data_IF_687200305507
#
_entry.id   IF_687200305507
#
_cell.length_a   1.000
_cell.length_b   1.000
_cell.length_c   1.000
_cell.angle_alpha   90.00
_cell.angle_beta   90.00
_cell.angle_gamma   90.00
#
_symmetry.space_group_name_H-M   'P 1'
#
loop_
_entity.id
_entity.type
_entity.pdbx_description
1 polymer ?
#
# COMPACT_ATOMS: atom_id res chain seq x y z
N UNK A 1 29.46 30.00 -8.94
CA UNK A 1 28.13 29.84 -9.24
C UNK A 1 26.69 30.18 -8.33
N UNK A 2 26.30 30.23 -9.38
CA UNK A 2 25.06 31.51 -9.21
C UNK A 2 23.58 31.17 -8.46
N UNK A 3 23.50 32.23 -7.45
CA UNK A 3 22.23 31.92 -6.87
C UNK A 3 20.84 31.45 -7.80
N UNK A 4 21.10 31.32 -8.72
CA UNK A 4 20.07 31.30 -9.84
C UNK A 4 19.27 29.85 -9.28
N UNK A 5 20.13 28.74 -8.68
CA UNK A 5 19.66 27.61 -9.14
C UNK A 5 18.58 27.62 -7.43
N UNK A 6 18.46 28.54 -6.37
CA UNK A 6 17.32 28.52 -5.53
C UNK A 6 16.09 28.44 -6.16
N UNK A 7 16.25 29.48 -7.12
CA UNK A 7 14.74 30.33 -7.32
C UNK A 7 13.56 28.81 -8.26
N UNK A 8 13.21 27.55 -7.97
CA UNK A 8 12.47 26.98 -8.68
C UNK A 8 11.71 26.44 -7.25
N UNK A 9 10.87 27.32 -6.74
CA UNK A 9 9.62 26.61 -5.92
C UNK A 9 9.94 26.72 -4.43
N UNK A 10 8.84 27.56 -3.82
CA UNK A 10 8.51 27.75 -2.58
C UNK A 10 8.50 26.33 -1.80
N UNK A 11 9.14 26.79 -0.13
CA UNK A 11 9.49 25.55 0.45
C UNK A 11 7.77 25.01 0.77
N UNK A 12 7.82 23.49 0.09
CA UNK A 12 6.46 23.22 0.87
C UNK A 12 6.28 23.29 2.60
N UNK A 13 5.56 23.96 2.71
CA UNK A 13 5.01 24.50 4.05
C UNK A 13 4.97 23.66 5.11
N UNK A 14 6.39 23.21 5.95
CA UNK A 14 6.74 22.49 6.67
C UNK A 14 5.51 21.66 7.21
N UNK A 15 4.93 20.29 7.05
CA UNK A 15 4.15 20.03 7.43
C UNK A 15 3.98 19.59 8.65
N UNK A 16 3.13 19.53 9.81
CA UNK A 16 3.10 19.45 11.08
C UNK A 16 3.50 17.82 11.20
N UNK A 17 4.61 17.78 11.74
CA UNK A 17 5.63 16.37 12.26
C UNK A 17 4.83 15.38 13.04
N UNK A 18 3.75 15.72 13.65
CA UNK A 18 2.63 14.29 13.79
C UNK A 18 1.35 14.55 13.39
N UNK A 19 1.54 15.26 12.07
CA UNK A 19 0.48 14.83 10.51
C UNK A 19 1.05 13.28 9.99
N UNK A 20 0.40 12.50 9.62
CA UNK A 20 0.77 11.69 8.47
C UNK A 20 1.13 12.00 7.00
N UNK A 21 0.95 13.45 6.69
CA UNK A 21 1.57 14.29 5.92
C UNK A 21 3.25 14.32 6.10
N UNK A 22 3.76 14.50 7.38
CA UNK A 22 5.19 14.76 7.43
C UNK A 22 5.99 13.60 6.94
N UNK A 23 5.77 12.35 6.80
CA UNK A 23 6.62 11.45 6.14
C UNK A 23 6.50 11.42 4.33
N UNK A 24 5.33 12.10 3.73
CA UNK A 24 5.93 12.43 2.21
C UNK A 24 6.62 13.67 2.32
N UNK A 25 6.79 14.47 2.90
CA UNK A 25 8.15 15.76 3.10
C UNK A 25 9.53 15.43 3.39
N UNK A 26 9.45 14.05 4.71
CA UNK A 26 10.56 13.68 4.47
C UNK A 26 11.41 12.53 3.28
N UNK A 27 10.20 11.64 3.01
CA UNK A 27 10.50 11.03 1.66
C UNK A 27 10.85 11.78 0.48
N UNK A 28 10.04 13.25 0.43
CA UNK A 28 10.55 14.05 -1.03
C UNK A 28 12.03 14.49 -0.62
N UNK A 29 12.65 14.96 0.79
CA UNK A 29 13.69 15.29 0.64
C UNK A 29 14.90 14.25 0.40
N UNK A 30 14.67 12.69 0.93
CA UNK A 30 15.39 11.63 0.79
C UNK A 30 15.84 11.06 -0.56
N UNK A 31 14.43 11.14 -1.07
CA UNK A 31 14.50 10.76 -2.78
C UNK A 31 15.44 10.86 -3.49
N UNK A 32 15.01 12.94 -3.87
CA UNK A 32 15.67 13.87 -4.51
C UNK A 32 17.04 14.11 -4.08
N UNK A 33 17.82 13.68 -2.75
CA UNK A 33 18.93 14.07 -2.40
C UNK A 33 20.03 13.42 -3.48
N UNK A 34 21.11 14.08 -3.94
CA UNK A 34 22.14 13.35 -4.84
C UNK A 34 22.58 12.37 -4.21
N UNK A 35 23.31 11.92 -3.21
CA UNK A 35 23.53 10.90 -2.78
C UNK A 35 22.81 9.50 -3.00
N UNK A 36 21.65 9.94 -2.30
CA UNK A 36 20.55 8.88 -2.27
C UNK A 36 20.21 8.68 -4.37
N UNK A 37 20.43 9.46 -4.99
CA UNK A 37 20.23 9.32 -6.40
C UNK A 37 21.09 8.84 -7.35
N UNK A 38 22.42 8.89 -6.74
CA UNK A 38 23.52 8.37 -7.05
C UNK A 38 23.99 7.16 -6.68
N UNK A 39 23.65 6.43 -5.37
CA UNK A 39 23.59 5.39 -4.44
C UNK A 39 22.40 4.56 -5.29
N UNK A 40 21.17 4.92 -5.50
CA UNK A 40 20.19 4.53 -6.71
C UNK A 40 20.72 4.18 -7.66
N UNK A 41 21.58 4.83 -8.41
CA UNK A 41 21.56 4.78 -9.98
C UNK A 41 21.03 5.25 -11.13
N UNK A 42 20.45 6.59 -10.27
CA UNK A 42 19.42 7.36 -11.18
C UNK A 42 20.96 8.15 -12.38
N UNK A 43 20.30 7.59 -13.44
CA UNK A 43 21.63 8.18 -14.66
C UNK A 43 21.01 10.03 -15.09
N UNK A 44 22.05 10.46 -14.68
CA UNK A 44 21.90 11.87 -14.83
C UNK A 44 21.56 12.64 -16.09
N UNK A 45 20.37 13.66 -16.30
CA UNK A 45 19.75 14.27 -17.23
C UNK A 45 18.29 13.35 -17.48
N UNK A 46 17.99 11.80 -16.67
CA UNK A 46 16.73 11.15 -17.19
C UNK A 46 15.15 11.25 -16.22
N UNK A 47 15.48 11.91 -15.52
CA UNK A 47 14.95 12.46 -14.20
C UNK A 47 15.17 13.52 -13.82
N UNK A 48 14.38 14.65 -14.10
CA UNK A 48 14.75 15.96 -13.36
C UNK A 48 14.49 16.21 -11.57
N UNK A 49 13.53 15.62 -11.38
CA UNK A 49 12.99 15.50 -9.68
C UNK A 49 11.54 14.50 -9.65
N UNK A 50 11.96 13.42 -8.83
CA UNK A 50 11.47 12.35 -8.40
C UNK A 50 10.02 13.08 -7.33
N UNK A 51 8.73 12.45 -7.98
CA UNK A 51 7.54 12.99 -7.77
C UNK A 51 6.93 11.60 -7.44
N UNK A 52 6.03 11.41 -5.94
CA UNK A 52 5.40 10.09 -5.31
C UNK A 52 4.35 10.07 -5.97
N UNK A 53 3.60 10.66 -6.21
CA UNK A 53 2.45 10.33 -7.00
C UNK A 53 2.53 11.09 -8.73
N UNK A 54 1.86 10.42 -9.86
CA UNK A 54 2.09 11.44 -11.11
C UNK A 54 0.35 11.42 -11.60
N UNK A 55 -0.08 12.21 -10.81
CA UNK A 55 -1.29 12.33 -11.39
C UNK A 55 -2.36 12.28 -12.41
N UNK A 56 -1.28 12.33 -13.85
CA UNK A 56 -1.58 12.74 -15.14
C UNK A 56 -0.94 11.51 -15.74
N UNK A 57 -1.51 10.40 -15.81
CA UNK A 57 -1.05 9.58 -16.51
C UNK A 57 -1.83 9.21 -17.32
N UNK A 58 -1.97 8.40 -18.60
CA UNK A 58 -2.83 8.04 -19.25
C UNK A 58 -3.44 6.53 -18.91
N UNK A 59 -4.15 6.46 -17.61
CA UNK A 59 -5.19 5.47 -17.93
C UNK A 59 -6.37 5.49 -18.19
N UNK A 60 -7.03 4.56 -18.17
CA UNK A 60 -8.73 4.47 -18.25
C UNK A 60 -9.12 3.46 -17.38
N UNK A 61 -9.83 3.54 -16.88
CA UNK A 61 -10.97 3.28 -15.56
C UNK A 61 -11.79 1.93 -16.23
N UNK A 62 -11.44 0.82 -16.60
CA UNK A 62 -11.83 0.32 -17.72
C UNK A 62 -12.22 -1.37 -16.55
N UNK A 63 -11.53 -1.39 -15.42
CA UNK A 63 -12.14 -2.63 -15.09
C UNK A 63 -12.85 -2.20 -13.28
N UNK A 64 -13.67 -2.30 -13.28
CA UNK A 64 -14.91 -1.50 -12.15
C UNK A 64 -14.96 -2.85 -10.82
N UNK A 65 -14.40 -3.83 -11.21
CA UNK A 65 -13.65 -4.82 -9.88
C UNK A 65 -13.06 -5.65 -10.29
N UNK A 66 -12.44 -6.07 -8.98
CA UNK A 66 -11.12 -7.63 -8.60
C UNK A 66 -11.81 -8.38 -8.85
N UNK A 67 -13.00 -8.79 -8.14
CA UNK A 67 -13.58 -10.23 -7.36
C UNK A 67 -13.49 -11.34 -8.72
N UNK A 68 -13.79 -11.43 -9.50
CA UNK A 68 -13.62 -12.35 -10.87
C UNK A 68 -12.36 -12.40 -10.87
N UNK A 69 -11.25 -11.64 -11.20
CA UNK A 69 -9.89 -12.20 -11.36
C UNK A 69 -9.47 -12.64 -9.78
N UNK A 70 -9.62 -12.49 -8.60
CA UNK A 70 -9.62 -13.06 -7.58
C UNK A 70 -10.33 -14.41 -7.34
N UNK A 71 -11.23 -14.54 -7.46
CA UNK A 71 -12.43 -15.86 -8.06
C UNK A 71 -11.32 -17.18 -8.93
N UNK A 72 -11.00 -16.29 -9.91
CA UNK A 72 -10.22 -17.22 -10.69
C UNK A 72 -8.72 -17.87 -10.08
N UNK A 73 -8.28 -17.14 -9.63
CA UNK A 73 -6.33 -17.34 -9.24
C UNK A 73 -6.79 -18.15 -8.23
N UNK A 74 -8.39 -18.24 -6.95
CA UNK A 74 -8.40 -18.88 -5.66
C UNK A 74 -8.57 -20.80 -6.37
N UNK A 75 -9.68 -20.30 -7.49
CA UNK A 75 -9.94 -21.92 -8.25
C UNK A 75 -8.52 -22.43 -8.73
N UNK A 76 -7.52 -21.56 -9.10
CA UNK A 76 -7.12 -22.39 -9.43
C UNK A 76 -5.50 -22.52 -8.55
N UNK A 77 -5.60 -22.80 -6.97
CA UNK A 77 -5.40 -23.22 -6.06
C UNK A 77 -4.07 -22.07 -5.55
N UNK A 78 -4.33 -21.00 -5.74
CA UNK A 78 -3.40 -20.05 -5.90
C UNK A 78 -3.62 -19.76 -4.08
N UNK A 79 -2.21 -19.46 -3.34
CA UNK A 79 -2.93 -18.99 -1.91
C UNK A 79 -2.91 -17.58 -1.83
N UNK A 80 -3.92 -16.67 -1.43
CA UNK A 80 -4.06 -16.04 -1.26
C UNK A 80 -4.20 -15.30 0.25
N UNK A 81 -3.36 -14.09 0.52
CA UNK A 81 -3.69 -13.12 2.34
C UNK A 81 -4.16 -11.98 1.60
N UNK A 82 -5.43 -11.68 2.17
CA UNK A 82 -5.82 -9.95 2.11
C UNK A 82 -5.51 -9.60 3.59
N UNK A 83 -5.27 -8.48 4.18
CA UNK A 83 -4.85 -7.68 5.09
C UNK A 83 -5.30 -6.06 4.99
N UNK A 84 -5.87 -5.78 6.36
CA UNK A 84 -6.26 -4.47 6.29
C UNK A 84 -5.89 -3.46 7.38
N UNK A 85 -5.44 -2.38 7.64
CA UNK A 85 -5.59 -1.83 8.53
C UNK A 85 -7.34 -1.30 9.30
N UNK A 86 -7.26 -1.37 10.30
CA UNK A 86 -8.37 -1.09 11.08
C UNK A 86 -8.81 0.37 10.92
N UNK A 87 -7.50 1.55 11.34
CA UNK A 87 -7.49 2.10 10.74
C UNK A 87 -7.48 3.28 9.67
N UNK A 88 -7.53 2.83 8.48
CA UNK A 88 -7.48 2.72 7.10
C UNK A 88 -8.51 3.52 6.72
N UNK A 89 -8.98 4.92 7.00
CA UNK A 89 -10.36 5.66 6.45
C UNK A 89 -10.55 5.69 5.23
N UNK A 90 -9.94 5.53 4.03
CA UNK A 90 -9.99 5.42 2.73
C UNK A 90 -10.05 4.53 2.22
N UNK A 91 -9.71 3.22 2.39
CA UNK A 91 -10.24 1.57 2.62
C UNK A 91 -10.62 1.13 3.62
N UNK A 92 -11.71 1.10 4.46
CA UNK A 92 -12.12 0.74 5.44
C UNK A 92 -11.80 -0.65 5.63
N UNK A 93 -11.61 -1.52 7.00
CA UNK A 93 -11.70 -3.03 7.18
C UNK A 93 -12.91 -4.15 6.88
N UNK A 94 -13.85 -2.59 7.16
CA UNK A 94 -15.37 -3.46 6.51
C UNK A 94 -15.55 -3.38 5.38
N UNK A 95 -15.18 -2.48 4.51
CA UNK A 95 -14.88 -2.85 2.62
C UNK A 95 -14.41 -3.97 2.83
N UNK A 96 -13.36 -4.23 2.71
CA UNK A 96 -12.32 -5.54 2.42
C UNK A 96 -12.84 -6.64 2.93
N UNK A 97 -13.38 -6.82 4.19
CA UNK A 97 -14.33 -7.75 4.77
C UNK A 97 -15.49 -7.88 4.02
N UNK A 98 -16.60 -6.96 3.52
CA UNK A 98 -17.24 -7.49 3.17
C UNK A 98 -16.86 -7.93 1.56
N UNK A 99 -16.01 -7.39 1.25
CA UNK A 99 -15.15 -7.84 -0.30
C UNK A 99 -14.90 -9.85 -0.14
N UNK A 100 -14.42 -9.48 1.29
CA UNK A 100 -13.99 -11.22 1.14
C UNK A 100 -15.46 -12.26 1.20
N UNK A 101 -16.32 -11.44 1.65
CA UNK A 101 -17.46 -12.17 2.15
C UNK A 101 -18.41 -12.50 0.96
N UNK A 102 -17.85 -11.63 -0.01
CA UNK A 102 -18.75 -11.86 -1.31
C UNK A 102 -18.43 -13.09 -2.05
N UNK A 103 -17.43 -13.88 -2.04
CA UNK A 103 -16.78 -14.84 -2.16
C UNK A 103 -17.06 -15.89 -1.84
N UNK A 104 -18.42 -16.42 -1.04
CA UNK A 104 -18.83 -17.23 -0.48
C UNK A 104 -17.78 -18.42 -0.10
N UNK A 105 -16.94 -18.31 -0.08
CA UNK A 105 -15.88 -19.65 0.43
C UNK A 105 -16.05 -19.90 2.01
N UNK A 106 -16.46 -21.38 2.41
CA UNK A 106 -15.87 -22.22 3.87
C UNK A 106 -14.97 -21.32 4.58
N UNK A 107 -15.44 -20.52 5.60
CA UNK A 107 -15.23 -20.70 6.97
C UNK A 107 -14.18 -21.73 7.18
N UNK A 108 -12.79 -21.72 7.55
CA UNK A 108 -12.15 -22.99 8.07
C UNK A 108 -11.39 -23.01 9.44
N UNK A 109 -10.98 -21.79 9.75
CA UNK A 109 -10.67 -21.00 10.92
C UNK A 109 -11.38 -19.85 11.34
N UNK A 110 -12.28 -19.99 12.19
CA UNK A 110 -12.73 -18.50 13.00
C UNK A 110 -12.28 -17.34 12.84
N UNK A 111 -12.55 -16.35 13.18
CA UNK A 111 -12.43 -15.09 13.58
C UNK A 111 -11.52 -15.31 14.90
N UNK A 112 -9.97 -14.99 14.95
CA UNK A 112 -9.02 -14.88 16.21
C UNK A 112 -8.24 -13.97 16.28
N UNK A 113 -8.16 -13.32 17.42
CA UNK A 113 -6.78 -12.58 17.73
C UNK A 113 -5.49 -13.21 17.35
N UNK A 114 -5.00 -12.37 16.54
CA UNK A 114 -3.07 -12.97 16.41
C UNK A 114 -2.32 -11.89 17.27
N UNK A 115 -1.05 -12.42 18.23
CA UNK A 115 -0.08 -11.43 18.81
C UNK A 115 1.27 -11.64 18.57
N UNK A 116 2.02 -10.34 18.48
CA UNK A 116 3.24 -10.61 17.94
C UNK A 116 3.50 -9.45 19.37
N UNK A 117 4.39 -9.76 20.19
CA UNK A 117 5.57 -9.03 20.81
C UNK A 117 4.55 -7.85 21.70
N UNK A 118 3.57 -8.66 22.26
CA UNK A 118 2.54 -8.16 23.23
C UNK A 118 1.89 -6.93 23.11
N UNK A 119 1.38 -7.04 20.99
CA UNK A 119 0.54 -6.29 20.63
C UNK A 119 -0.42 -7.31 19.93
N UNK A 120 -1.66 -6.72 19.85
CA UNK A 120 -2.90 -7.64 18.79
C UNK A 120 -3.40 -7.32 17.88
N UNK A 121 -3.59 -7.85 17.29
CA UNK A 121 -4.31 -7.67 15.71
C UNK A 121 -5.55 -9.07 15.34
N UNK A 122 -6.13 -8.97 14.35
CA UNK A 122 -7.53 -9.58 14.64
C UNK A 122 -7.72 -10.76 12.83
N UNK A 123 -7.94 -12.37 12.84
CA UNK A 123 -7.72 -12.07 11.04
C UNK A 123 -8.81 -13.81 11.12
N UNK A 124 -9.20 -14.38 9.87
CA UNK A 124 -9.63 -15.71 9.71
C UNK A 124 -8.71 -16.04 8.94
N UNK A 125 -9.23 -17.71 8.66
CA UNK A 125 -8.96 -18.00 7.30
C UNK A 125 -9.50 -18.63 6.40
N UNK A 126 -9.57 -18.34 5.16
CA UNK A 126 -10.78 -18.44 4.56
C UNK A 126 -10.33 -19.93 3.49
N UNK A 127 -9.33 -20.75 3.49
CA UNK A 127 -9.11 -22.12 2.81
C UNK A 127 -8.49 -23.37 3.55
N UNK A 128 -8.74 -24.66 3.49
CA UNK A 128 -8.22 -25.74 4.14
C UNK A 128 -7.34 -26.55 2.80
N UNK A 129 -5.90 -26.26 2.73
CA UNK A 129 -5.12 -27.73 2.65
C UNK A 129 -3.94 -27.45 3.32
N UNK A 130 -3.16 -28.42 3.73
CA UNK A 130 -1.60 -28.03 4.24
C UNK A 130 -1.05 -27.74 3.38
N UNK A 131 0.24 -26.75 3.73
CA UNK A 131 0.26 -26.14 4.57
C UNK A 131 0.19 -24.41 4.49
N UNK A 132 -0.33 -24.38 5.96
CA UNK A 132 -1.05 -22.49 5.58
C UNK A 132 -1.22 -21.67 4.17
N UNK A 133 -2.40 -22.03 4.58
CA UNK A 133 -3.42 -21.38 3.29
C UNK A 133 -3.97 -20.02 3.51
N UNK A 134 -3.76 -18.98 3.54
CA UNK A 134 -4.47 -17.82 3.23
C UNK A 134 -4.78 -17.15 4.55
N UNK A 135 -4.11 -15.91 4.76
CA UNK A 135 -4.91 -15.15 6.24
C UNK A 135 -5.96 -14.21 5.77
N UNK A 136 -7.20 -13.78 6.26
CA UNK A 136 -7.53 -12.71 6.33
C UNK A 136 -7.02 -11.98 7.77
N UNK A 137 -5.98 -10.72 7.81
CA UNK A 137 -5.65 -9.95 8.91
C UNK A 137 -6.37 -8.48 8.56
N UNK A 138 -6.94 -8.00 9.97
CA UNK A 138 -7.07 -6.74 10.32
C UNK A 138 -5.93 -6.17 10.92
#
# INVERSE_FOLDING_TARGET
MSEEYIRLRKPLALPDPQCFTYKYYLFDFWANYNDTRDALGIRKGTVSRWIRCAHKLPYVYDVPSSIEYHHNITNKGYRVLVYSGDHDIIMPFLSTHAWIRSFNYPIVDDWRAWHLDGQAGAGHNPVEYVPKQGFAMA
#
